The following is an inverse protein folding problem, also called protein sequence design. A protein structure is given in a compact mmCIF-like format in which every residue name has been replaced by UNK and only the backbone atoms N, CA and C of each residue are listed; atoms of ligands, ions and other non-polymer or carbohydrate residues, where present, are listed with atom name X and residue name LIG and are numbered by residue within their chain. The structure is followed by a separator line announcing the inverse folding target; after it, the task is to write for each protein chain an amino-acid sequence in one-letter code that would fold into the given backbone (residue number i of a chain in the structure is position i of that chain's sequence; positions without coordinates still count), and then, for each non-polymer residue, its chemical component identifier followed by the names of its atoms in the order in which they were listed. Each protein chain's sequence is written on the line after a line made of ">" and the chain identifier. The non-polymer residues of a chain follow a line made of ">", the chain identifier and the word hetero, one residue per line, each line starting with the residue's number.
data_IF_319136456793
#
_entry.id   IF_319136456793
#
_cell.length_a   1.000
_cell.length_b   1.000
_cell.length_c   1.000
_cell.angle_alpha   90.00
_cell.angle_beta   90.00
_cell.angle_gamma   90.00
#
_symmetry.space_group_name_H-M   'P 1'
#
loop_
_entity.id
_entity.type
_entity.pdbx_description
1 polymer ?
#
# COMPACT_ATOMS: atom_id res chain seq x y z
N UNK A 1 11.26 -9.98 25.63
CA UNK A 1 12.15 -10.07 25.72
C UNK A 1 13.38 -10.59 24.65
N UNK A 2 12.74 -11.86 24.11
CA UNK A 2 13.36 -13.15 23.67
C UNK A 2 13.15 -12.73 21.70
N UNK A 3 12.31 -12.08 21.28
CA UNK A 3 12.07 -11.05 19.96
C UNK A 3 13.17 -10.73 19.23
N UNK A 4 13.46 -9.96 20.13
CA UNK A 4 14.62 -8.78 19.57
C UNK A 4 15.81 -9.17 19.26
N UNK A 5 16.39 -10.47 19.88
CA UNK A 5 17.60 -11.18 19.52
C UNK A 5 17.69 -11.34 17.96
N UNK A 6 16.50 -11.93 17.39
CA UNK A 6 16.99 -12.55 16.01
C UNK A 6 16.55 -11.25 14.94
N UNK A 7 16.29 -10.18 15.86
CA UNK A 7 15.94 -9.31 14.22
C UNK A 7 17.66 -8.88 14.43
N UNK A 8 18.81 -8.47 14.93
CA UNK A 8 20.15 -7.97 15.32
C UNK A 8 21.20 -9.06 14.75
N UNK A 9 20.74 -10.53 14.06
CA UNK A 9 21.24 -11.28 13.13
C UNK A 9 21.32 -11.20 11.83
N UNK A 10 20.27 -10.02 11.29
CA UNK A 10 19.82 -10.48 9.89
C UNK A 10 21.11 -9.51 9.64
N UNK A 11 21.48 -8.13 9.92
CA UNK A 11 22.18 -7.16 9.64
C UNK A 11 23.22 -7.12 9.36
N UNK A 12 24.40 -8.30 9.59
CA UNK A 12 25.35 -8.29 9.15
C UNK A 12 26.39 -9.52 8.47
N UNK A 13 25.20 -9.50 7.02
CA UNK A 13 26.22 -10.46 6.19
C UNK A 13 25.24 -10.13 4.56
N UNK A 14 25.58 -9.35 3.81
CA UNK A 14 25.49 -9.06 2.61
C UNK A 14 26.21 -7.86 1.48
N UNK A 15 26.93 -7.85 1.40
CA UNK A 15 27.74 -6.70 0.22
C UNK A 15 27.41 -7.85 -0.95
N UNK A 16 26.56 -8.26 -2.21
CA UNK A 16 26.63 -8.66 -2.69
C UNK A 16 24.65 -8.18 -3.68
N UNK A 17 24.84 -8.38 -5.28
CA UNK A 17 23.85 -7.65 -5.99
C UNK A 17 23.09 -9.06 -5.88
N UNK A 18 21.81 -8.97 -5.72
CA UNK A 18 20.45 -9.70 -5.98
C UNK A 18 20.63 -10.94 -6.14
N UNK A 19 20.73 -11.67 -5.68
CA UNK A 19 20.25 -13.25 -5.17
C UNK A 19 18.69 -13.22 -4.91
N UNK A 20 17.78 -13.64 -5.97
CA UNK A 20 16.44 -14.22 -4.82
C UNK A 20 16.60 -15.06 -3.87
N UNK A 21 16.69 -14.59 -2.55
CA UNK A 21 17.05 -15.59 -1.47
C UNK A 21 15.31 -15.99 -1.32
N UNK A 22 14.85 -17.17 -1.95
CA UNK A 22 14.02 -18.29 -1.61
C UNK A 22 13.78 -18.31 -0.50
N UNK A 23 13.40 -17.50 0.23
CA UNK A 23 12.96 -17.91 2.55
C UNK A 23 11.64 -18.94 1.78
N UNK A 24 11.92 -20.58 1.65
CA UNK A 24 10.85 -21.39 1.70
C UNK A 24 10.26 -21.48 3.69
N UNK A 25 9.17 -20.45 3.34
CA UNK A 25 8.66 -21.01 5.05
C UNK A 25 7.61 -22.33 4.64
N UNK A 26 8.18 -23.26 5.63
CA UNK A 26 7.72 -24.53 5.41
C UNK A 26 5.96 -24.53 6.49
N UNK A 27 5.67 -23.85 7.03
CA UNK A 27 4.82 -23.74 7.62
C UNK A 27 3.31 -23.11 6.32
N UNK A 28 2.44 -23.96 6.79
CA UNK A 28 1.26 -24.49 5.60
C UNK A 28 0.57 -23.01 5.54
N UNK A 29 0.84 -22.09 5.64
CA UNK A 29 -0.04 -20.47 5.55
C UNK A 29 0.65 -19.28 5.32
N UNK A 30 2.14 -19.36 5.58
CA UNK A 30 2.57 -18.15 5.79
C UNK A 30 2.98 -17.70 4.29
N UNK A 31 2.75 -16.05 4.18
CA UNK A 31 3.39 -15.34 2.94
C UNK A 31 4.81 -15.22 2.97
N UNK A 32 5.52 -15.42 1.89
CA UNK A 32 6.58 -15.06 2.21
C UNK A 32 7.26 -13.85 1.55
N UNK A 33 8.47 -12.89 2.56
CA UNK A 33 9.01 -11.51 2.52
C UNK A 33 9.47 -12.02 1.29
N UNK A 34 10.08 -10.69 0.34
CA UNK A 34 10.81 -10.54 -1.20
C UNK A 34 9.61 -9.86 -1.88
N UNK A 35 10.41 -9.78 -3.29
CA UNK A 35 9.52 -9.47 -4.47
C UNK A 35 9.18 -11.01 -5.13
N UNK A 36 8.02 -10.95 -5.70
CA UNK A 36 7.12 -11.85 -6.64
C UNK A 36 6.12 -11.16 -7.37
N UNK A 37 6.07 -11.70 -8.62
CA UNK A 37 4.89 -11.98 -9.19
C UNK A 37 3.88 -12.69 -8.94
N UNK A 38 2.57 -11.56 -8.71
CA UNK A 38 1.39 -11.83 -8.57
C UNK A 38 0.52 -11.84 -9.32
N UNK A 39 -0.77 -11.80 -9.32
CA UNK A 39 -2.10 -11.35 -9.74
C UNK A 39 -2.91 -10.83 -8.93
N UNK A 40 -3.22 -9.59 -9.47
CA UNK A 40 -3.96 -9.06 -8.61
C UNK A 40 -5.69 -8.54 -9.40
N UNK A 41 -6.79 -8.57 -9.11
CA UNK A 41 -7.81 -8.27 -9.66
C UNK A 41 -9.05 -7.30 -9.30
N UNK A 42 -9.64 -7.00 -10.11
CA UNK A 42 -10.98 -5.71 -9.58
C UNK A 42 -12.11 -5.72 -10.59
N UNK A 43 -13.01 -5.78 -10.41
CA UNK A 43 -14.38 -5.84 -11.09
C UNK A 43 -14.26 -6.91 -12.22
N UNK A 44 -13.67 -7.99 -12.30
CA UNK A 44 -13.10 -8.89 -13.37
C UNK A 44 -11.99 -8.38 -14.15
N UNK A 45 -11.57 -7.46 -13.99
CA UNK A 45 -10.41 -7.18 -14.74
C UNK A 45 -8.94 -7.62 -13.59
N UNK A 46 -8.12 -8.30 -14.49
CA UNK A 46 -6.63 -9.27 -13.61
C UNK A 46 -6.07 -8.52 -14.20
N UNK A 47 -4.64 -8.56 -13.96
CA UNK A 47 -3.03 -8.20 -14.52
C UNK A 47 -2.14 -8.32 -13.22
N UNK A 48 -1.00 -8.54 -14.02
CA UNK A 48 0.32 -9.03 -12.92
C UNK A 48 0.99 -8.18 -12.83
N UNK A 49 1.28 -8.01 -11.60
CA UNK A 49 2.54 -7.17 -11.18
C UNK A 49 3.59 -8.00 -10.19
N UNK A 50 4.61 -6.83 -10.27
CA UNK A 50 5.52 -7.22 -9.39
C UNK A 50 5.30 -6.62 -8.11
N UNK A 51 5.40 -7.13 -6.83
CA UNK A 51 4.84 -6.94 -5.94
C UNK A 51 6.24 -7.33 -5.17
N UNK A 52 6.39 -6.15 -3.91
CA UNK A 52 7.11 -6.79 -2.70
C UNK A 52 5.81 -6.92 -1.29
N UNK A 53 6.49 -8.01 -1.07
CA UNK A 53 5.76 -8.42 0.95
C UNK A 53 7.00 -7.55 2.03
N UNK A 54 6.51 -6.58 2.10
CA UNK A 54 6.85 -5.60 3.20
C UNK A 54 6.43 -5.53 4.94
N UNK A 55 6.70 -6.58 6.05
CA UNK A 55 6.64 -6.32 7.17
C UNK A 55 6.78 -4.71 7.61
N UNK A 56 7.42 -4.20 7.13
CA UNK A 56 7.24 -2.56 7.83
C UNK A 56 6.71 -1.43 6.95
N UNK A 57 5.84 -2.46 6.21
CA UNK A 57 4.55 -1.65 5.49
C UNK A 57 3.51 -2.09 6.10
N UNK A 58 2.49 -0.87 6.63
CA UNK A 58 1.41 -1.55 7.60
C UNK A 58 -0.03 -1.72 6.51
N UNK A 59 0.51 -0.88 5.56
CA UNK A 59 -0.81 -1.02 4.27
C UNK A 59 -0.40 -1.50 3.00
N UNK A 60 -1.05 -2.13 1.98
CA UNK A 60 -0.68 -2.26 1.00
C UNK A 60 -1.26 -1.01 0.01
N UNK A 61 -0.37 -1.01 -1.46
CA UNK A 61 -0.33 0.27 -2.02
C UNK A 61 -0.10 -0.21 -3.77
N UNK A 62 -0.49 0.37 -4.64
CA UNK A 62 -0.45 0.18 -5.63
C UNK A 62 0.34 1.34 -6.65
N UNK A 63 0.86 1.22 -7.80
CA UNK A 63 0.95 2.43 -8.61
C UNK A 63 0.01 2.95 -9.65
N UNK A 64 -0.02 4.24 -9.89
CA UNK A 64 -0.52 4.89 -10.56
C UNK A 64 -1.27 4.03 -11.69
N UNK A 65 0.23 3.59 -12.70
CA UNK A 65 -0.26 2.70 -13.45
C UNK A 65 -0.84 1.17 -13.75
N UNK A 66 -0.72 0.68 -12.14
CA UNK A 66 -1.31 -0.47 -12.24
C UNK A 66 -3.07 -0.32 -11.54
N UNK A 67 -3.03 0.83 -11.07
CA UNK A 67 -4.57 1.21 -10.78
C UNK A 67 -5.40 1.31 -12.45
N UNK A 68 -4.79 2.04 -12.97
CA UNK A 68 -5.01 1.81 -14.64
C UNK A 68 -5.40 1.13 -15.79
N UNK A 69 -4.53 0.05 -15.08
CA UNK A 69 -4.58 -1.49 -16.13
C UNK A 69 -5.42 -1.98 -14.66
N UNK A 70 -6.39 -1.74 -13.95
CA UNK A 70 -7.33 -2.42 -13.17
C UNK A 70 -8.37 -1.29 -13.22
N UNK A 71 -8.57 -0.44 -14.34
CA UNK A 71 -9.89 -0.24 -15.14
C UNK A 71 -9.90 1.39 -14.24
N UNK A 72 -8.93 2.04 -13.50
CA UNK A 72 -9.56 2.89 -12.16
C UNK A 72 -8.97 4.26 -13.42
N UNK A 73 -10.05 5.12 -13.59
CA UNK A 73 -10.78 5.88 -14.02
C UNK A 73 -8.90 7.29 -14.47
N UNK A 74 -8.72 7.78 -15.20
CA UNK A 74 -7.73 9.37 -15.71
C UNK A 74 -8.17 10.36 -14.48
N UNK A 75 -9.14 10.50 -14.06
CA UNK A 75 -10.10 11.71 -12.91
C UNK A 75 -10.07 11.12 -11.64
N UNK A 76 -9.73 9.54 -11.95
CA UNK A 76 -9.01 9.27 -10.09
C UNK A 76 -7.94 9.67 -9.57
N UNK A 77 -7.29 8.76 -10.94
CA UNK A 77 -5.88 8.85 -10.46
C UNK A 77 -5.27 10.36 -10.54
N UNK A 78 -5.96 11.77 -11.17
CA UNK A 78 -5.69 12.66 -11.34
C UNK A 78 -5.59 13.27 -9.73
N UNK A 79 -7.07 13.12 -9.15
CA UNK A 79 -7.37 13.63 -7.65
C UNK A 79 -5.82 12.62 -6.97
N UNK A 80 -6.01 11.66 -7.05
CA UNK A 80 -4.98 10.91 -6.02
C UNK A 80 -3.90 12.29 -5.90
N UNK A 81 -3.01 12.45 -7.31
CA UNK A 81 -2.01 13.08 -7.20
C UNK A 81 -2.18 14.77 -6.37
N UNK A 82 -3.48 15.25 -7.06
CA UNK A 82 -3.78 16.30 -6.13
C UNK A 82 -3.90 16.43 -4.77
N UNK A 83 -4.38 15.15 -4.08
CA UNK A 83 -4.19 14.96 -2.82
C UNK A 83 -3.00 14.40 -1.75
N UNK A 84 -2.13 13.64 -2.64
CA UNK A 84 -0.62 13.81 -2.14
C UNK A 84 0.49 14.99 -2.08
N UNK A 85 -0.22 16.18 -3.11
CA UNK A 85 0.52 17.43 -2.41
C UNK A 85 -0.51 18.27 -1.38
N UNK A 86 -1.42 18.08 -1.24
CA UNK A 86 -2.61 18.74 -0.61
C UNK A 86 -2.06 19.45 0.98
N UNK A 87 -1.89 20.79 0.82
CA UNK A 87 -1.67 21.67 2.05
C UNK A 87 -2.36 21.15 3.57
N UNK A 88 -2.23 20.11 4.22
CA UNK A 88 -2.59 19.49 5.16
C UNK A 88 -2.93 21.04 6.44
N UNK A 89 -1.82 22.04 6.68
CA UNK A 89 -2.35 22.75 7.84
C UNK A 89 -3.66 23.60 7.73
N UNK A 90 -4.34 23.29 6.88
CA UNK A 90 -5.77 23.58 6.82
C UNK A 90 -6.83 23.09 7.09
N UNK A 91 -6.70 21.70 7.62
CA UNK A 91 -6.88 21.19 8.47
C UNK A 91 -6.62 20.74 9.94
N UNK A 92 -5.17 21.01 10.10
CA UNK A 92 -5.41 20.98 11.44
C UNK A 92 -4.03 21.97 11.68
N UNK A 93 -3.74 21.86 12.77
CA UNK A 93 -2.84 22.96 13.87
C UNK A 93 -1.26 22.33 13.57
N UNK A 94 -1.03 21.44 13.37
CA UNK A 94 0.07 20.80 13.43
C UNK A 94 0.02 19.48 12.37
N UNK A 95 0.20 20.22 11.30
CA UNK A 95 0.21 18.85 9.87
C UNK A 95 1.57 17.84 10.32
N UNK A 96 2.67 17.97 11.06
CA UNK A 96 3.56 16.90 11.27
C UNK A 96 3.06 16.05 12.14
N UNK A 97 2.36 16.29 13.37
CA UNK A 97 1.80 15.45 14.44
C UNK A 97 0.18 15.42 14.31
N UNK A 98 0.03 14.72 13.57
CA UNK A 98 -1.76 14.90 13.77
C UNK A 98 -2.31 13.55 14.15
N UNK A 99 -3.07 13.58 15.42
CA UNK A 99 -3.61 12.89 16.35
C UNK A 99 -5.00 11.78 15.82
N UNK A 100 -4.81 10.63 16.23
CA UNK A 100 -5.24 9.74 15.44
C UNK A 100 -6.56 10.11 15.29
N UNK A 101 -7.59 10.90 16.30
CA UNK A 101 -8.73 11.87 16.10
C UNK A 101 -8.85 12.59 15.63
N UNK A 102 -7.68 13.39 14.82
CA UNK A 102 -7.90 14.77 13.69
C UNK A 102 -7.73 13.60 12.58
N UNK A 103 -6.96 12.32 12.53
CA UNK A 103 -7.02 11.58 11.20
C UNK A 103 -7.89 11.20 10.69
N UNK A 104 -8.59 10.64 11.61
CA UNK A 104 -10.27 9.76 11.48
C UNK A 104 -11.25 10.71 11.46
N UNK A 105 -10.90 12.78 11.25
CA UNK A 105 -11.75 13.60 11.47
C UNK A 105 -11.56 14.00 9.87
N UNK A 106 -9.93 13.92 9.32
CA UNK A 106 -9.97 14.71 7.95
C UNK A 106 -10.25 13.60 7.08
N UNK A 107 -10.02 12.12 6.89
CA UNK A 107 -10.41 10.94 6.20
C UNK A 107 -11.76 10.89 5.98
N UNK A 108 -12.89 11.23 7.02
CA UNK A 108 -13.81 11.05 6.57
C UNK A 108 -14.52 12.19 5.76
N UNK A 109 -13.96 13.76 6.58
CA UNK A 109 -14.09 14.55 5.60
C UNK A 109 -13.91 14.22 3.94
N UNK A 110 -12.44 14.09 3.90
CA UNK A 110 -12.29 13.35 1.99
C UNK A 110 -13.01 12.29 1.65
N UNK A 111 -13.25 11.49 2.69
CA UNK A 111 -14.13 9.93 2.09
C UNK A 111 -15.49 10.59 1.07
N UNK A 112 -16.11 11.45 2.56
CA UNK A 112 -17.66 11.95 2.30
C UNK A 112 -17.76 12.85 0.70
N UNK A 113 -16.53 13.79 0.59
CA UNK A 113 -16.59 14.76 -0.53
C UNK A 113 -16.37 13.92 -2.10
N UNK A 114 -15.72 13.12 -1.12
CA UNK A 114 -14.62 12.47 -2.96
C UNK A 114 -16.10 11.10 -3.31
N UNK A 115 -16.58 10.16 -2.51
CA UNK A 115 -17.37 9.16 -2.90
C UNK A 115 -18.78 9.38 -3.22
N UNK A 116 -18.82 10.78 -3.43
CA UNK A 116 -19.85 11.14 -3.84
C UNK A 116 -19.33 11.03 -5.70
N UNK A 117 -18.43 11.33 -6.02
CA UNK A 117 -17.83 11.59 -7.23
C UNK A 117 -16.92 10.11 -7.97
N UNK A 118 -16.17 9.47 -7.22
CA UNK A 118 -15.43 8.38 -7.56
C UNK A 118 -16.60 7.15 -6.47
N UNK A 119 -17.50 6.42 -7.08
CA UNK A 119 -17.81 4.96 -6.38
C UNK A 119 -17.32 4.14 -6.20
N UNK A 120 -16.25 4.12 -7.18
CA UNK A 120 -15.16 2.86 -6.79
C UNK A 120 -14.18 3.51 -5.51
N UNK A 121 -14.65 4.56 -5.00
CA UNK A 121 -13.59 4.70 -4.07
C UNK A 121 -13.87 3.77 -2.43
N UNK A 122 -12.70 3.29 -2.34
CA UNK A 122 -13.43 2.11 -0.54
C UNK A 122 -12.90 3.24 0.40
N UNK A 123 -12.00 3.70 0.57
CA UNK A 123 -11.79 4.80 1.73
C UNK A 123 -10.74 6.07 1.14
N UNK A 124 -10.31 7.04 2.41
CA UNK A 124 -9.42 7.46 2.32
C UNK A 124 -8.36 7.24 3.35
N UNK A 125 -6.82 7.62 3.31
CA UNK A 125 -6.44 7.45 4.49
C UNK A 125 -5.33 8.34 4.22
N UNK A 126 -5.14 8.97 5.48
CA UNK A 126 -3.59 9.68 5.94
C UNK A 126 -2.58 8.44 6.00
N UNK A 127 -1.65 8.94 5.12
CA UNK A 127 -0.36 7.85 5.35
C UNK A 127 0.62 8.39 5.71
N UNK A 128 1.17 8.66 6.88
CA UNK A 128 2.70 9.08 7.54
C UNK A 128 3.69 8.25 6.80
N UNK A 129 4.59 9.42 6.32
CA UNK A 129 5.74 8.75 5.81
C UNK A 129 7.28 9.53 5.97
N UNK A 130 8.03 9.61 6.00
CA UNK A 130 9.13 10.21 6.30
C UNK A 130 8.70 11.83 6.25
N UNK A 131 8.58 11.91 5.29
CA UNK A 131 8.45 13.62 4.57
C UNK A 131 7.04 14.01 5.29
N UNK A 132 5.95 13.55 6.11
CA UNK A 132 4.79 13.70 6.59
C UNK A 132 3.69 13.08 6.28
N UNK A 133 2.31 13.53 6.41
CA UNK A 133 2.05 12.86 6.06
C UNK A 133 0.85 13.29 4.61
N UNK A 134 0.58 12.18 3.75
CA UNK A 134 -0.28 12.45 2.91
C UNK A 134 -1.68 12.15 2.93
N UNK A 135 -2.55 12.33 2.18
CA UNK A 135 -3.96 12.01 1.82
C UNK A 135 -3.97 10.82 0.64
N UNK A 136 -4.38 9.62 0.85
CA UNK A 136 -4.46 8.73 -0.11
C UNK A 136 -5.71 8.06 -0.33
N UNK A 137 -6.39 8.29 -1.71
CA UNK A 137 -7.53 7.56 -1.90
C UNK A 137 -7.61 5.84 -2.14
N UNK A 138 -8.35 5.15 -1.74
CA UNK A 138 -7.73 3.50 -1.67
C UNK A 138 -9.05 2.77 -2.42
N UNK A 139 -8.55 2.31 -2.82
CA UNK A 139 -9.49 1.16 -3.91
C UNK A 139 -9.26 -0.97 -2.70
N UNK A 140 -10.36 -1.07 -3.75
CA UNK A 140 -10.45 -2.76 -2.91
C UNK A 140 -9.85 -3.33 -4.34
N UNK A 141 -9.31 -4.27 -3.95
CA UNK A 141 -8.86 -5.19 -5.00
C UNK A 141 -8.54 -6.58 -4.30
N UNK A 142 -8.32 -7.77 -5.01
CA UNK A 142 -7.86 -8.68 -4.90
C UNK A 142 -6.58 -9.74 -5.44
N UNK A 143 -5.89 -9.73 -4.24
CA UNK A 143 -4.64 -10.36 -4.71
C UNK A 143 -4.70 -11.78 -5.06
N UNK A 144 -4.14 -12.19 -5.66
CA UNK A 144 -4.20 -13.99 -5.85
C UNK A 144 -2.70 -14.22 -5.56
N UNK A 145 -1.95 -15.14 -4.86
CA UNK A 145 -0.86 -15.46 -4.28
C UNK A 145 -1.24 -16.79 -3.91
N UNK A 146 -0.15 -17.63 -4.65
CA UNK A 146 0.27 -19.25 -3.74
C UNK A 146 -1.39 -19.98 -3.71
N UNK A 147 -2.38 -19.82 -4.97
CA UNK A 147 -3.79 -20.00 -5.13
C UNK A 147 -4.54 -19.93 -3.92
N UNK A 148 -4.13 -18.91 -3.45
CA UNK A 148 -5.49 -18.24 -2.33
C UNK A 148 -5.49 -16.73 -2.98
N UNK A 149 -6.88 -16.22 -2.45
CA UNK A 149 -7.37 -15.08 -2.98
C UNK A 149 -7.37 -14.20 -1.59
N UNK A 150 -7.13 -12.72 -1.71
CA UNK A 150 -6.84 -11.88 -0.30
C UNK A 150 -8.00 -10.99 -0.86
N UNK A 151 -9.25 -10.30 0.02
CA UNK A 151 -9.32 -9.27 -0.68
C UNK A 151 -8.70 -8.23 0.05
N UNK A 152 -8.31 -7.05 -0.27
CA UNK A 152 -7.61 -6.13 0.65
C UNK A 152 -8.01 -4.14 -0.18
N UNK A 153 -7.86 -3.31 0.59
CA UNK A 153 -7.95 -2.06 0.17
C UNK A 153 -6.56 -1.37 0.22
N UNK A 154 -5.99 -1.36 -1.09
CA UNK A 154 -4.86 -0.64 -1.31
C UNK A 154 -4.68 0.62 -1.55
N UNK A 155 -3.88 1.93 -1.05
CA UNK A 155 -3.65 3.12 -1.88
C UNK A 155 -2.97 3.10 -2.65
N UNK A 156 -3.30 4.44 -3.31
CA UNK A 156 -2.48 4.40 -4.74
C UNK A 156 -1.48 5.42 -4.57
N UNK A 157 -0.41 5.73 -5.34
CA UNK A 157 0.45 6.43 -4.99
C UNK A 157 1.23 6.14 -6.28
N UNK A 158 2.16 7.23 -6.46
CA UNK A 158 3.31 6.81 -7.44
C UNK A 158 4.37 6.25 -6.90
N UNK A 159 4.99 5.18 -7.73
CA UNK A 159 5.62 4.03 -7.28
C UNK A 159 6.96 4.06 -8.74
N UNK A 160 7.31 5.60 -9.03
CA UNK A 160 7.88 5.42 -10.70
C UNK A 160 9.65 5.51 -9.59
N UNK A 161 10.11 4.56 -10.58
CA UNK A 161 11.76 4.44 -9.99
C UNK A 161 11.90 3.26 -9.17
N UNK A 162 10.56 2.94 -8.46
CA UNK A 162 10.80 2.28 -7.33
C UNK A 162 10.85 0.41 -7.86
N UNK A 163 11.16 -0.13 -7.16
CA UNK A 163 11.77 -2.21 -7.63
C UNK A 163 10.39 -2.48 -8.01
N UNK A 164 9.15 -2.06 -7.55
CA UNK A 164 8.12 -2.89 -7.13
C UNK A 164 6.76 -2.21 -7.92
N UNK A 165 6.11 -2.38 -8.03
CA UNK A 165 4.20 -1.71 -9.01
C UNK A 165 3.74 -1.83 -7.73
N UNK A 166 3.91 -2.61 -6.78
CA UNK A 166 2.76 -3.00 -5.71
C UNK A 166 3.62 -3.43 -4.36
N UNK A 167 2.81 -2.86 -3.37
CA UNK A 167 3.59 -3.39 -2.01
C UNK A 167 2.26 -3.96 -1.23
N UNK A 168 2.41 -5.06 -0.43
CA UNK A 168 1.79 -5.66 0.43
C UNK A 168 2.25 -5.77 1.21
N UNK A 169 1.19 -5.30 2.69
CA UNK A 169 1.81 -4.41 3.61
C UNK A 169 1.31 -5.32 4.64
N UNK A 170 1.87 -5.74 5.63
CA UNK A 170 1.69 -6.65 6.96
C UNK A 170 0.27 -6.97 7.05
N UNK A 171 -0.77 -6.42 7.09
CA UNK A 171 -2.04 -6.34 7.11
C UNK A 171 -2.74 -7.99 6.34
N UNK A 172 -2.24 -7.54 5.16
CA UNK A 172 -2.23 -8.55 3.98
C UNK A 172 -1.50 -10.21 3.85
N UNK A 173 -0.50 -10.28 5.46
CA UNK A 173 0.10 -10.68 4.87
C UNK A 173 0.00 -12.08 6.03
N UNK A 174 -0.95 -11.53 6.98
CA UNK A 174 -1.38 -12.18 8.40
C UNK A 174 -2.84 -12.76 8.00
#
# INVERSE_FOLDING_TARGET
>A
MKHLKQFESWTTTTTEPSKEVDVQYTSKDKITYGIHDINISRDGIRTKVKAKFDSGARSSSIDFKVAKRLGISDGFIKTCKELDSIDLSKYTKDPRNISLAEQGKIERGFYKELKAQFPELADVKLVKSSSGFSVRMVIRIDIEYHGKVISTDANLRDRTGLACEMLVGLKDML
#
